data_IF_312137895470
#
_entry.id   IF_312137895470
#
_cell.length_a   1.000
_cell.length_b   1.000
_cell.length_c   1.000
_cell.angle_alpha   90.00
_cell.angle_beta   90.00
_cell.angle_gamma   90.00
#
_symmetry.space_group_name_H-M   'P 1'
#
loop_
_entity.id
_entity.type
_entity.pdbx_description
1 polymer ?
#
# COMPACT_ATOMS: atom_id res chain seq x y z
N UNK A 1 6.18 -1.25 -38.12
CA UNK A 1 4.84 -1.51 -38.00
C UNK A 1 4.62 -0.49 -36.69
N UNK A 2 4.60 0.51 -36.24
CA UNK A 2 3.89 1.05 -34.99
C UNK A 2 2.72 0.66 -34.61
N UNK A 3 2.03 0.08 -34.61
CA UNK A 3 0.68 -0.12 -33.89
C UNK A 3 0.88 0.98 -32.52
N UNK A 4 -0.71 2.04 -32.67
CA UNK A 4 -0.28 2.86 -31.56
C UNK A 4 -1.24 2.19 -30.48
N UNK A 5 -0.59 1.07 -29.76
CA UNK A 5 -1.19 0.54 -28.70
C UNK A 5 -1.22 1.49 -27.48
N UNK A 6 -2.59 2.44 -26.99
CA UNK A 6 -3.06 3.01 -26.42
C UNK A 6 -2.69 2.18 -25.02
N UNK A 7 -1.78 2.19 -23.74
CA UNK A 7 -1.79 1.76 -22.69
C UNK A 7 -3.52 1.67 -22.11
N UNK A 8 -3.95 0.38 -22.33
CA UNK A 8 -5.14 -0.08 -21.71
C UNK A 8 -5.45 0.10 -20.51
N UNK A 9 -6.78 0.63 -20.59
CA UNK A 9 -7.67 1.19 -19.29
C UNK A 9 -6.98 0.76 -17.73
N UNK A 10 -7.79 -1.05 -17.53
CA UNK A 10 -7.23 -1.61 -16.44
C UNK A 10 -6.33 -1.59 -15.50
N UNK A 11 -4.86 -2.43 -16.70
CA UNK A 11 -3.77 -2.14 -15.88
C UNK A 11 -3.01 -0.43 -15.56
N UNK A 12 -2.94 0.39 -16.55
CA UNK A 12 -3.09 1.67 -16.09
C UNK A 12 -3.99 1.84 -14.80
N UNK A 13 -4.64 1.84 -14.56
CA UNK A 13 -6.19 2.29 -13.58
C UNK A 13 -5.51 2.05 -11.84
N UNK A 14 -5.04 0.52 -12.44
CA UNK A 14 -4.40 -0.78 -11.45
C UNK A 14 -3.35 -0.48 -10.77
N UNK A 15 -2.23 0.03 -11.93
CA UNK A 15 -0.56 0.56 -11.92
C UNK A 15 -0.92 1.67 -11.10
N UNK A 16 -1.79 2.97 -11.25
CA UNK A 16 -1.71 4.11 -11.02
C UNK A 16 -2.36 4.21 -9.59
N UNK A 17 -2.95 3.42 -9.33
CA UNK A 17 -3.92 3.57 -7.43
C UNK A 17 -4.66 4.23 -8.05
N UNK A 18 -5.91 3.90 -8.99
CA UNK A 18 -7.18 4.79 -9.30
C UNK A 18 -6.74 5.83 -9.47
N UNK A 19 -5.92 6.23 -10.02
CA UNK A 19 -4.80 7.84 -11.05
C UNK A 19 -4.18 8.38 -9.88
N UNK A 20 -3.68 8.20 -8.42
CA UNK A 20 -3.15 8.82 -7.58
C UNK A 20 -1.63 8.83 -8.10
N UNK A 21 -1.48 8.04 -8.87
CA UNK A 21 0.23 7.86 -9.65
C UNK A 21 0.60 9.13 -10.66
N UNK A 22 -1.00 9.65 -11.22
CA UNK A 22 -0.68 10.89 -11.54
C UNK A 22 -0.33 12.45 -10.71
N UNK A 23 0.13 12.07 -9.05
CA UNK A 23 0.29 13.46 -8.50
C UNK A 23 1.63 13.75 -8.61
N UNK A 24 2.02 14.97 -9.43
CA UNK A 24 3.07 15.84 -9.67
C UNK A 24 4.86 15.60 -8.73
N UNK A 25 4.13 15.65 -7.45
CA UNK A 25 4.67 15.92 -6.00
C UNK A 25 5.30 14.85 -5.49
N UNK A 26 4.51 13.89 -5.54
CA UNK A 26 4.67 12.77 -4.77
C UNK A 26 3.59 11.60 -4.96
N UNK A 27 3.48 10.90 -6.08
CA UNK A 27 3.33 9.94 -6.65
C UNK A 27 2.89 9.09 -5.54
N UNK A 28 3.85 8.33 -4.94
CA UNK A 28 4.12 7.77 -3.92
C UNK A 28 3.04 7.77 -2.79
N UNK A 29 3.35 8.79 -2.25
CA UNK A 29 2.84 9.54 -0.78
C UNK A 29 1.19 9.57 -1.36
N UNK A 30 1.00 9.89 -2.86
CA UNK A 30 -0.58 9.71 -3.18
C UNK A 30 -0.95 8.34 -2.44
N UNK A 31 -0.30 7.55 -3.27
CA UNK A 31 -0.58 6.08 -3.52
C UNK A 31 -0.90 5.52 -2.09
N UNK A 32 -0.13 5.97 -1.19
CA UNK A 32 0.19 5.45 0.64
C UNK A 32 -1.03 6.26 0.90
N UNK A 33 -1.37 7.65 0.68
CA UNK A 33 -3.18 7.97 1.27
C UNK A 33 -3.88 7.49 0.47
N UNK A 34 -4.24 6.85 -0.64
CA UNK A 34 -5.24 6.33 -1.57
C UNK A 34 -5.54 5.12 -0.33
N UNK A 35 -4.53 4.28 -0.56
CA UNK A 35 -4.36 3.39 0.06
C UNK A 35 -5.18 3.38 1.73
N UNK A 36 -4.79 4.28 2.77
CA UNK A 36 -5.61 4.61 3.97
C UNK A 36 -7.16 4.81 3.77
N UNK A 37 -7.23 6.24 2.82
CA UNK A 37 -8.64 6.23 2.46
C UNK A 37 -9.45 4.90 1.88
N UNK A 38 -9.06 3.90 0.99
CA UNK A 38 -10.02 2.88 0.65
C UNK A 38 -9.90 2.23 1.87
N UNK A 39 -9.28 1.90 2.76
CA UNK A 39 -9.05 1.05 4.24
C UNK A 39 -10.31 1.47 5.03
N UNK A 40 -10.59 2.76 4.74
CA UNK A 40 -11.55 3.50 6.25
C UNK A 40 -12.72 2.79 6.50
N UNK A 41 -13.08 2.21 5.41
CA UNK A 41 -14.79 1.80 5.45
C UNK A 41 -14.53 0.22 6.21
N UNK A 42 -12.84 -0.49 6.04
CA UNK A 42 -12.86 -2.08 6.83
C UNK A 42 -12.98 -1.85 8.68
N UNK A 43 -12.38 -0.29 8.88
CA UNK A 43 -12.67 0.12 10.16
C UNK A 43 -13.91 -0.06 11.04
N UNK A 44 -15.15 0.41 9.97
CA UNK A 44 -16.67 0.37 10.57
C UNK A 44 -17.53 -0.82 10.80
N UNK A 45 -16.84 -2.15 10.28
CA UNK A 45 -17.54 -3.42 10.57
C UNK A 45 -17.67 -4.05 11.30
N UNK A 46 -17.23 -3.30 12.72
CA UNK A 46 -17.24 -3.81 14.10
C UNK A 46 -16.90 -5.49 14.52
N UNK A 47 -16.24 -5.29 13.44
CA UNK A 47 -15.28 -6.98 13.34
C UNK A 47 -14.23 -6.69 13.51
N UNK A 48 -12.84 -7.12 14.22
CA UNK A 48 -11.69 -6.90 14.48
C UNK A 48 -11.17 -8.25 13.19
N UNK A 49 -11.79 -9.48 13.74
CA UNK A 49 -10.88 -10.84 12.68
C UNK A 49 -11.71 -10.61 11.41
N UNK A 50 -12.85 -10.36 11.23
CA UNK A 50 -13.25 -9.71 9.79
C UNK A 50 -12.72 -8.35 9.11
N UNK A 51 -12.24 -7.27 9.78
CA UNK A 51 -11.79 -6.75 9.13
C UNK A 51 -9.98 -6.91 9.19
N UNK A 52 -9.44 -7.49 9.33
CA UNK A 52 -8.09 -8.15 9.56
C UNK A 52 -8.35 -9.30 8.43
N UNK A 53 -8.78 -9.99 8.23
CA UNK A 53 -8.82 -11.21 7.34
C UNK A 53 -9.45 -10.75 5.46
N UNK A 54 -10.23 -9.28 6.04
CA UNK A 54 -10.77 -8.88 4.68
C UNK A 54 -8.91 -7.97 4.36
N UNK A 55 -8.71 -7.21 5.56
CA UNK A 55 -7.54 -6.39 4.84
C UNK A 55 -6.30 -6.99 3.78
N UNK A 56 -6.20 -8.53 4.96
CA UNK A 56 -5.50 -9.70 3.89
C UNK A 56 -5.47 -10.48 2.64
N UNK A 57 -7.23 -10.36 2.34
CA UNK A 57 -7.37 -10.61 1.52
C UNK A 57 -7.31 -9.74 -0.45
N UNK A 58 -7.59 -8.46 0.56
CA UNK A 58 -7.48 -7.69 -0.34
C UNK A 58 -6.04 -7.17 -0.61
N UNK A 59 -4.72 -7.60 0.72
CA UNK A 59 -3.47 -7.15 0.30
C UNK A 59 -3.15 -8.29 -1.08
N UNK A 60 -3.77 -10.19 -0.54
CA UNK A 60 -2.96 -10.39 -1.26
C UNK A 60 -3.36 -10.10 -2.97
N UNK A 61 -4.67 -9.98 -3.30
CA UNK A 61 -5.21 -10.05 -4.29
C UNK A 61 -4.87 -8.66 -5.01
N UNK A 62 -4.55 -7.39 -4.31
CA UNK A 62 -4.32 -6.37 -4.79
C UNK A 62 -2.61 -6.19 -4.90
N UNK A 63 -1.33 -6.91 -4.48
CA UNK A 63 -0.18 -7.30 -4.90
C UNK A 63 -0.37 -8.43 -6.22
N UNK A 64 -1.45 -9.37 -6.41
CA UNK A 64 -1.35 -10.30 -7.66
C UNK A 64 -1.56 -8.81 -8.99
N UNK A 65 -2.74 -8.10 -8.83
CA UNK A 65 -3.12 -7.34 -9.55
C UNK A 65 -1.99 -6.41 -9.81
N UNK A 66 -1.40 -5.83 -9.09
CA UNK A 66 0.06 -4.89 -9.04
C UNK A 66 1.28 -5.49 -9.60
N UNK A 67 1.55 -6.53 -9.30
CA UNK A 67 2.48 -6.85 -10.18
C UNK A 67 2.00 -7.49 -11.80
N UNK A 68 0.80 -7.77 -11.93
CA UNK A 68 0.25 -7.90 -13.35
C UNK A 68 0.21 -6.82 -14.28
N UNK A 69 -0.57 -5.59 -13.31
CA UNK A 69 -0.25 -4.33 -13.93
C UNK A 69 0.82 -3.48 -14.08
N UNK A 70 1.91 -3.53 -13.38
CA UNK A 70 2.97 -3.54 -13.23
C UNK A 70 3.87 -3.20 -14.30
N UNK A 71 3.95 -4.82 -14.66
CA UNK A 71 4.56 -5.87 -15.88
C UNK A 71 3.93 -5.32 -17.02
N UNK A 72 2.66 -4.66 -17.06
CA UNK A 72 2.08 -4.00 -18.54
C UNK A 72 2.64 -2.55 -18.28
N UNK A 73 2.61 -2.11 -17.73
CA UNK A 73 3.10 -0.33 -17.67
C UNK A 73 4.23 -0.28 -17.60
N UNK A 74 5.37 -1.45 -17.61
CA UNK A 74 7.11 -1.38 -18.01
C UNK A 74 6.91 -1.20 -19.31
N UNK A 75 5.99 -1.56 -20.75
CA UNK A 75 5.73 -1.81 -22.24
C UNK A 75 5.71 -0.34 -22.49
N UNK A 76 5.29 0.85 -20.98
CA UNK A 76 4.44 1.85 -22.10
C UNK A 76 5.22 3.06 -21.14
N UNK A 77 5.53 2.99 -20.26
CA UNK A 77 6.67 3.81 -19.45
C UNK A 77 7.90 3.42 -19.46
N UNK A 78 8.53 2.18 -19.49
CA UNK A 78 9.89 2.32 -19.42
C UNK A 78 9.94 0.82 -17.90
N UNK A 79 11.13 0.54 -17.83
CA UNK A 79 11.01 0.38 -16.44
C UNK A 79 11.12 1.03 -15.09
N UNK A 80 10.79 0.29 -13.75
CA UNK A 80 10.24 0.80 -12.67
C UNK A 80 9.69 2.20 -12.69
N UNK A 81 8.58 2.48 -13.86
CA UNK A 81 7.79 4.06 -13.72
C UNK A 81 7.47 4.61 -12.72
N UNK A 82 7.62 5.24 -12.15
CA UNK A 82 7.37 6.01 -10.64
C UNK A 82 5.94 6.46 -10.89
N UNK A 83 4.72 6.17 -11.87
CA UNK A 83 3.58 6.77 -11.66
C UNK A 83 3.14 5.46 -11.14
N UNK A 84 3.51 4.05 -11.08
CA UNK A 84 3.10 2.62 -10.61
C UNK A 84 3.52 3.20 -9.32
N UNK A 85 2.03 3.12 -7.91
CA UNK A 85 1.90 3.00 -7.10
C UNK A 85 1.15 2.05 -6.24
N UNK A 86 0.94 1.16 -6.62
CA UNK A 86 -0.18 -0.05 -6.16
C UNK A 86 0.67 -1.13 -4.76
N UNK A 87 1.88 -1.18 -5.28
CA UNK A 87 3.40 -1.51 -4.16
C UNK A 87 2.90 -0.28 -2.98
N UNK A 88 2.77 0.51 -3.23
CA UNK A 88 2.77 1.71 -2.08
C UNK A 88 1.09 1.90 -1.49
N UNK A 89 0.22 1.36 -2.14
CA UNK A 89 -1.23 1.33 -1.54
C UNK A 89 -1.55 -0.15 -0.52
N UNK A 90 -0.60 -1.31 -1.34
CA UNK A 90 -0.54 -2.48 -0.48
C UNK A 90 0.56 -2.21 0.27
N UNK A 91 1.93 -1.54 1.01
CA UNK A 91 2.59 -1.73 1.54
C UNK A 91 2.05 -1.03 3.19
N UNK A 92 1.09 0.40 2.20
CA UNK A 92 -0.02 0.80 3.30
C UNK A 92 -0.75 -0.01 4.12
N UNK A 93 -1.38 -1.01 3.27
CA UNK A 93 -2.48 -1.78 3.69
C UNK A 93 -1.89 -2.79 5.09
N UNK A 94 -0.50 -3.08 4.71
CA UNK A 94 0.17 -4.05 5.09
C UNK A 94 0.41 -3.75 6.60
N UNK A 95 1.10 -2.22 6.78
CA UNK A 95 1.42 -1.36 8.10
C UNK A 95 0.15 -1.04 8.87
N UNK A 96 -0.83 -0.92 7.81
CA UNK A 96 -2.57 -0.79 8.60
C UNK A 96 -2.73 -2.00 9.47
N UNK A 97 -2.28 -3.03 9.32
CA UNK A 97 -3.16 -4.40 10.02
C UNK A 97 -3.19 -4.39 11.35
N UNK A 98 -2.62 -3.77 12.00
CA UNK A 98 -2.98 -3.69 13.49
C UNK A 98 -4.16 -2.80 14.15
N UNK A 99 -4.29 -1.66 12.64
CA UNK A 99 -5.63 -1.10 13.14
C UNK A 99 -6.64 -1.60 13.40
N UNK A 100 -6.83 -3.00 12.57
CA UNK A 100 -7.87 -3.56 12.61
C UNK A 100 -8.36 -3.93 14.34
N UNK A 101 -7.76 -3.44 15.06
CA UNK A 101 -8.72 -3.52 16.70
C UNK A 101 -9.23 -2.64 16.86
N UNK A 102 -9.29 -1.34 15.97
CA UNK A 102 -10.34 -0.10 16.37
C UNK A 102 -11.47 -0.41 15.69
N UNK A 103 -11.80 -1.86 14.76
CA UNK A 103 -12.87 -2.21 14.35
C UNK A 103 -14.11 -2.61 15.65
N UNK A 104 -13.58 -3.06 16.55
CA UNK A 104 -14.19 -2.90 17.77
C UNK A 104 -14.54 -1.89 18.65
N UNK A 105 -13.95 -0.70 18.36
CA UNK A 105 -14.21 0.76 18.98
C UNK A 105 -15.53 1.40 18.32
N UNK A 106 -16.44 1.46 19.28
CA UNK A 106 -17.69 2.49 19.04
C UNK A 106 -17.18 4.15 17.91
N UNK A 107 -18.08 4.55 16.93
CA UNK A 107 -17.32 5.02 15.86
C UNK A 107 -15.65 5.66 15.63
N UNK A 108 -15.39 4.21 15.57
CA UNK A 108 -13.46 4.41 15.14
C UNK A 108 -12.86 5.83 14.37
N UNK A 109 -14.12 6.40 13.46
CA UNK A 109 -13.45 7.78 13.07
C UNK A 109 -13.68 9.23 13.44
N UNK A 110 -14.14 8.70 14.75
CA UNK A 110 -14.08 9.69 15.71
C UNK A 110 -12.89 9.84 16.81
N UNK A 111 -12.35 8.75 16.74
CA UNK A 111 -11.01 8.23 17.82
C UNK A 111 -10.06 8.95 17.00
N UNK A 112 -9.60 10.43 18.35
CA UNK A 112 -8.39 10.67 17.70
C UNK A 112 -7.16 10.01 18.09
N UNK A 113 -7.26 8.86 18.73
CA UNK A 113 -5.81 7.84 18.85
C UNK A 113 -6.17 7.29 17.58
N UNK A 114 -7.16 6.57 16.73
CA UNK A 114 -7.31 5.76 15.62
C UNK A 114 -6.96 7.29 14.44
N UNK A 115 -6.55 8.08 14.28
CA UNK A 115 -5.87 9.20 13.76
C UNK A 115 -4.44 9.30 13.86
N UNK A 116 -4.55 9.50 14.77
CA UNK A 116 -3.04 9.30 14.93
C UNK A 116 -2.03 8.23 14.60
N UNK A 117 -2.68 6.80 14.64
CA UNK A 117 -2.00 5.53 14.53
C UNK A 117 -2.14 5.27 13.06
N UNK A 118 -3.43 6.09 12.39
CA UNK A 118 -3.40 6.13 11.05
C UNK A 118 -2.59 6.87 10.38
N UNK A 119 -2.14 7.98 11.09
CA UNK A 119 -0.75 9.04 10.40
C UNK A 119 0.50 8.39 10.93
N UNK A 120 0.86 7.94 11.85
CA UNK A 120 1.78 7.10 12.33
C UNK A 120 1.99 5.90 11.51
N UNK A 121 1.00 4.89 10.83
CA UNK A 121 0.77 4.09 10.15
C UNK A 121 2.02 4.83 8.60
N UNK A 122 1.05 5.57 7.99
CA UNK A 122 1.59 6.36 7.07
C UNK A 122 3.07 6.70 6.86
N UNK A 123 3.62 7.71 8.02
CA UNK A 123 4.89 8.15 8.43
C UNK A 123 5.66 6.89 8.98
N UNK A 124 5.59 5.23 9.09
CA UNK A 124 6.34 4.64 9.43
C UNK A 124 6.68 3.77 7.75
N UNK A 125 5.56 3.56 6.89
CA UNK A 125 5.34 2.93 5.91
C UNK A 125 6.27 3.52 5.09
N UNK A 126 6.27 4.76 4.65
CA UNK A 126 7.21 6.06 3.89
C UNK A 126 8.37 6.04 4.47
N UNK A 127 9.03 6.25 6.10
CA UNK A 127 10.33 5.75 6.32
C UNK A 127 10.81 4.68 5.73
N UNK A 128 9.61 3.34 5.98
CA UNK A 128 10.57 2.19 5.50
C UNK A 128 10.78 1.73 3.63
N UNK A 129 9.97 2.02 3.07
CA UNK A 129 9.95 2.02 1.73
C UNK A 129 11.23 3.53 0.87
N UNK A 130 11.57 4.68 2.14
CA UNK A 130 12.74 5.20 1.46
C UNK A 130 13.65 4.88 1.91
N UNK A 131 13.88 4.69 3.17
CA UNK A 131 15.35 4.19 3.47
C UNK A 131 15.03 3.04 3.08
N UNK A 132 14.85 1.86 3.27
CA UNK A 132 14.92 0.59 2.16
C UNK A 132 15.94 -0.31 3.57
N UNK A 133 16.05 -0.27 4.38
CA UNK A 133 16.64 -0.68 5.40
C UNK A 133 16.69 -2.21 5.31
N UNK A 134 17.19 -3.16 6.46
CA UNK A 134 18.02 -4.82 6.64
C UNK A 134 17.18 -5.70 5.16
N UNK A 135 17.32 -5.35 4.06
CA UNK A 135 17.25 -6.18 2.43
C UNK A 135 15.61 -5.81 2.21
N UNK A 136 15.30 -4.67 2.48
CA UNK A 136 13.89 -4.02 1.45
C UNK A 136 14.70 -4.17 0.02
N UNK A 137 16.22 -3.10 0.09
CA UNK A 137 16.47 -2.75 -1.52
C UNK A 137 17.28 -4.05 -2.09
N UNK A 138 17.14 -5.20 -1.50
CA UNK A 138 17.76 -6.67 -2.16
C UNK A 138 15.99 -6.67 -2.90
N UNK A 139 15.20 -6.95 -2.57
CA UNK A 139 13.82 -7.19 -2.77
C UNK A 139 13.58 -6.45 -4.55
N UNK A 140 14.42 -5.44 -4.90
CA UNK A 140 14.16 -4.77 -6.16
C UNK A 140 15.26 -5.46 -6.95
N UNK A 141 15.79 -6.31 -7.05
CA UNK A 141 16.45 -7.55 -7.65
C UNK A 141 15.54 -8.06 -8.47
N UNK A 142 14.39 -8.85 -7.69
CA UNK A 142 14.06 -9.57 -8.30
C UNK A 142 13.18 -8.91 -9.73
N UNK A 143 12.33 -9.62 -10.84
CA UNK A 143 12.38 -9.29 -12.00
C UNK A 143 11.36 -8.49 -12.19
N UNK A 144 10.86 -7.52 -13.25
CA UNK A 144 10.03 -6.86 -13.34
C UNK A 144 8.95 -6.45 -12.30
N UNK A 145 7.42 -6.23 -12.32
CA UNK A 145 6.50 -5.68 -11.49
C UNK A 145 6.47 -6.57 -9.99
N UNK A 146 7.28 -7.66 -9.83
CA UNK A 146 7.76 -8.65 -8.86
C UNK A 146 8.52 -7.52 -7.89
N UNK A 147 9.61 -7.41 -8.66
CA UNK A 147 10.28 -6.28 -7.56
C UNK A 147 9.72 -5.07 -7.16
N UNK A 148 9.34 -4.05 -8.21
CA UNK A 148 8.67 -3.42 -7.83
C UNK A 148 7.27 -3.60 -6.51
N UNK A 149 6.91 -4.85 -6.29
CA UNK A 149 5.94 -5.21 -5.39
C UNK A 149 6.55 -5.72 -3.86
N UNK A 150 7.32 -5.88 -4.19
CA UNK A 150 8.00 -6.77 -2.69
C UNK A 150 8.94 -5.97 -2.39
N UNK A 151 9.38 -4.97 -2.37
CA UNK A 151 10.12 -3.97 -1.35
C UNK A 151 8.82 -3.59 -0.92
N UNK A 152 8.43 -2.67 -1.32
CA UNK A 152 6.96 -2.16 -0.29
C UNK A 152 6.22 -3.03 0.60
N UNK A 153 5.99 -4.19 0.14
CA UNK A 153 5.43 -5.45 1.00
C UNK A 153 6.16 -5.34 2.01
N UNK A 154 7.54 -5.91 2.24
CA UNK A 154 8.53 -5.96 3.38
C UNK A 154 8.81 -4.97 3.90
N UNK A 155 9.04 -3.51 3.77
CA UNK A 155 8.73 -2.07 4.03
C UNK A 155 7.22 -2.08 4.63
N UNK A 156 6.48 -2.59 4.56
CA UNK A 156 4.74 -2.39 5.23
C UNK A 156 4.82 -3.44 5.86
N UNK A 157 5.47 -4.66 6.28
CA UNK A 157 6.07 -5.60 7.16
C UNK A 157 6.56 -5.22 8.60
N UNK A 158 7.47 -4.21 8.05
CA UNK A 158 8.60 -3.61 9.37
C UNK A 158 7.75 -2.56 9.67
N UNK A 159 6.69 -1.34 9.07
CA UNK A 159 5.80 -1.01 9.60
C UNK A 159 5.05 -1.43 10.81
N UNK A 160 4.25 -2.35 10.05
CA UNK A 160 3.46 -3.01 11.49
C UNK A 160 3.71 -3.62 12.23
N UNK A 161 4.95 -4.08 12.11
CA UNK A 161 5.77 -4.43 13.45
C UNK A 161 6.03 -3.33 14.26
N UNK A 162 6.67 -2.52 14.02
CA UNK A 162 6.99 -1.14 14.71
C UNK A 162 5.26 -0.34 15.62
N UNK A 163 4.92 -0.38 14.06
CA UNK A 163 3.22 -0.30 14.88
C UNK A 163 2.71 -0.75 15.63
N UNK A 164 2.66 -2.02 15.58
CA UNK A 164 1.95 -2.86 16.67
C UNK A 164 2.65 -2.78 18.04
N UNK A 165 3.88 -2.88 18.01
CA UNK A 165 4.76 -2.61 19.25
C UNK A 165 4.55 -1.41 19.66
N UNK A 166 4.29 -0.46 19.07
CA UNK A 166 4.50 1.11 19.41
C UNK A 166 3.07 1.43 20.38
N UNK A 167 1.58 0.66 19.46
CA UNK A 167 0.36 0.69 20.15
C UNK A 167 -0.23 -0.17 21.55
N UNK A 168 0.86 -0.92 21.80
CA UNK A 168 1.22 -2.21 22.75
C UNK A 168 1.69 -1.16 23.88
N UNK A 169 3.16 -0.71 23.77
CA UNK A 169 3.36 0.24 24.54
C UNK A 169 2.54 1.22 25.07
N UNK A 170 1.92 2.14 23.92
CA UNK A 170 0.99 3.57 24.30
C UNK A 170 -0.31 3.17 24.24
N UNK A 171 -0.77 2.01 25.10
CA UNK A 171 -2.27 1.91 25.09
C UNK A 171 -2.72 0.64 25.68
#
# INVERSE_FOLDING_TARGET
MTENHRFPFFPKFIATSFGAGYWPWGPGTAGAVVGLVLWLPLALTGHVTGTFLATLGLIVVFTALGIWSAGIAENYWGPDPSRVVMDETVGQWITMLPLSVFAATPRPLESGSFWLWAFVSLVLFRFFDIVKPLGVRKMEDLPGGTGIMADDILAGIYGAVILALSMYMFT
#
